data_IF_018902396453
#
_entry.id   IF_018902396453
#
_cell.length_a   1.000
_cell.length_b   1.000
_cell.length_c   1.000
_cell.angle_alpha   90.00
_cell.angle_beta   90.00
_cell.angle_gamma   90.00
#
_symmetry.space_group_name_H-M   'P 1'
#
loop_
_entity.id
_entity.type
_entity.pdbx_description
1 polymer ?
#
# COMPACT_ATOMS: atom_id res chain seq x y z
N UNK A 1 -2.82 -9.50 28.77
CA UNK A 1 -1.95 -9.16 27.72
C UNK A 1 -1.88 -7.83 28.05
N UNK A 2 -1.71 -6.81 28.48
CA UNK A 2 -1.73 -5.51 28.14
C UNK A 2 -2.66 -4.93 26.84
N UNK A 3 -3.75 -4.03 26.72
CA UNK A 3 -4.38 -3.47 25.48
C UNK A 3 -2.85 -2.74 24.61
N UNK A 4 -2.66 -3.04 23.70
CA UNK A 4 -1.66 -2.79 22.78
C UNK A 4 -2.52 -0.85 22.48
N UNK A 5 -1.78 -0.21 22.38
CA UNK A 5 -2.64 1.78 22.62
C UNK A 5 -1.92 2.09 20.80
N UNK A 6 -2.94 2.56 20.06
CA UNK A 6 -3.45 2.75 18.67
C UNK A 6 -1.81 3.75 18.03
N UNK A 7 -1.19 4.15 18.94
CA UNK A 7 0.48 4.83 18.90
C UNK A 7 1.14 3.62 18.48
N UNK A 8 1.11 2.74 19.79
CA UNK A 8 1.93 1.48 19.37
C UNK A 8 1.79 0.39 18.22
N UNK A 9 0.37 0.89 17.78
CA UNK A 9 0.27 -0.13 16.22
C UNK A 9 1.27 0.65 15.17
N UNK A 10 1.33 2.21 15.14
CA UNK A 10 1.49 2.84 13.84
C UNK A 10 3.62 2.57 13.87
N UNK A 11 3.88 2.67 15.54
CA UNK A 11 5.35 2.03 15.31
C UNK A 11 5.48 0.66 15.18
N UNK A 12 4.62 -0.29 15.73
CA UNK A 12 4.86 -1.69 15.51
C UNK A 12 4.70 -1.78 13.70
N UNK A 13 3.90 -0.96 12.82
CA UNK A 13 3.85 -0.95 11.61
C UNK A 13 5.31 -0.38 10.74
N UNK A 14 5.75 0.74 11.32
CA UNK A 14 7.15 0.86 10.80
C UNK A 14 8.30 -0.51 11.14
N UNK A 15 8.46 -0.82 12.02
CA UNK A 15 9.09 -1.88 11.93
C UNK A 15 8.78 -3.52 11.34
N UNK A 16 7.59 -3.53 10.82
CA UNK A 16 6.55 -4.76 10.25
C UNK A 16 6.91 -4.85 8.85
N UNK A 17 6.86 -3.31 8.66
CA UNK A 17 6.43 -3.16 7.33
C UNK A 17 8.64 -3.09 6.27
N UNK A 18 9.36 -3.09 6.72
CA UNK A 18 11.07 -3.20 6.97
C UNK A 18 10.92 -4.34 5.72
N UNK A 19 10.37 -5.29 6.37
CA UNK A 19 10.98 -6.57 5.85
C UNK A 19 10.39 -6.85 4.35
N UNK A 20 9.53 -6.44 3.79
CA UNK A 20 8.61 -7.12 2.55
C UNK A 20 7.98 -6.05 1.83
N UNK A 21 7.14 -4.90 2.63
CA UNK A 21 6.73 -3.69 1.73
C UNK A 21 7.96 -2.50 1.33
N UNK A 22 8.37 -2.29 2.16
CA UNK A 22 9.87 -1.07 2.39
C UNK A 22 10.32 -2.43 0.61
N UNK A 23 11.05 -3.40 1.22
CA UNK A 23 12.05 -3.67 -0.02
C UNK A 23 11.31 -4.02 -1.52
N UNK A 24 9.77 -4.39 -1.50
CA UNK A 24 9.50 -4.60 -2.79
C UNK A 24 9.04 -3.09 -3.23
N UNK A 25 9.14 -2.39 -2.60
CA UNK A 25 8.67 -0.98 -2.79
C UNK A 25 9.80 -0.36 -3.32
N UNK A 26 11.01 -0.65 -2.91
CA UNK A 26 12.53 -0.05 -3.15
C UNK A 26 12.53 -0.64 -4.83
N UNK A 27 12.43 -1.64 -5.18
CA UNK A 27 12.61 -2.44 -5.97
C UNK A 27 11.66 -1.69 -7.04
N UNK A 28 10.45 -1.55 -6.91
CA UNK A 28 9.69 -0.99 -7.80
C UNK A 28 10.21 0.50 -8.25
N UNK A 29 10.75 1.45 -7.17
CA UNK A 29 10.82 2.29 -7.28
C UNK A 29 11.86 2.38 -8.48
N UNK A 30 12.91 1.21 -8.27
CA UNK A 30 14.65 1.41 -9.17
C UNK A 30 13.81 0.93 -10.66
N UNK A 31 13.14 -0.09 -10.65
CA UNK A 31 12.77 -0.87 -12.12
C UNK A 31 11.95 -0.16 -12.79
N UNK A 32 10.76 0.41 -11.88
CA UNK A 32 9.52 0.45 -13.03
C UNK A 32 9.38 1.90 -12.83
N UNK A 33 9.30 2.57 -11.59
CA UNK A 33 8.56 4.02 -11.67
C UNK A 33 10.19 4.82 -12.35
N UNK A 34 11.27 5.14 -12.01
CA UNK A 34 12.59 5.61 -12.30
C UNK A 34 12.45 6.70 -12.43
N UNK A 35 12.06 7.44 -10.93
CA UNK A 35 12.15 8.94 -10.74
C UNK A 35 13.29 9.42 -11.41
N UNK A 36 12.99 10.57 -11.46
CA UNK A 36 14.00 12.02 -12.32
C UNK A 36 14.38 12.99 -11.10
N UNK A 37 15.66 13.47 -11.14
CA UNK A 37 16.19 14.44 -10.58
C UNK A 37 15.18 15.50 -10.67
N UNK A 38 14.81 16.40 -9.96
CA UNK A 38 13.38 17.46 -10.18
C UNK A 38 12.05 16.93 -10.05
N UNK A 39 11.51 15.88 -10.04
CA UNK A 39 10.51 15.38 -10.07
C UNK A 39 9.79 16.02 -8.73
N UNK A 40 8.28 16.28 -9.25
CA UNK A 40 7.56 16.24 -8.24
C UNK A 40 6.23 14.71 -7.88
N UNK A 41 6.83 14.16 -6.79
CA UNK A 41 5.92 13.18 -6.16
C UNK A 41 4.72 12.81 -5.30
N UNK A 42 4.06 11.95 -5.43
CA UNK A 42 3.01 11.58 -4.12
C UNK A 42 3.26 10.62 -4.30
N UNK A 43 3.28 9.95 -2.69
CA UNK A 43 3.25 8.62 -2.13
C UNK A 43 1.97 8.81 -1.64
N UNK A 44 1.37 8.26 -2.33
CA UNK A 44 -0.24 7.91 -1.90
C UNK A 44 -0.23 6.73 -0.77
N UNK A 45 -0.59 6.64 0.24
CA UNK A 45 -0.78 5.62 1.15
C UNK A 45 0.92 5.63 1.95
N UNK A 46 1.48 6.58 2.40
CA UNK A 46 2.71 6.50 2.64
C UNK A 46 3.21 5.49 3.91
N UNK A 47 2.22 5.58 4.85
CA UNK A 47 2.27 5.13 6.22
C UNK A 47 3.29 6.05 6.49
N UNK A 48 4.19 4.97 7.32
CA UNK A 48 5.25 5.67 8.10
C UNK A 48 6.70 6.58 6.91
N UNK A 49 6.43 6.73 5.91
CA UNK A 49 6.73 7.23 5.33
C UNK A 49 8.62 6.93 4.40
N UNK A 50 8.68 5.58 4.43
CA UNK A 50 9.94 5.06 4.89
C UNK A 50 10.15 5.23 3.09
N UNK A 51 9.43 5.06 2.15
CA UNK A 51 9.43 5.12 0.91
C UNK A 51 9.17 6.44 0.10
N UNK A 52 9.19 7.18 0.79
CA UNK A 52 8.61 8.92 0.97
C UNK A 52 9.68 9.66 1.13
N UNK A 53 10.98 8.83 2.28
CA UNK A 53 12.26 9.56 2.78
C UNK A 53 13.13 8.98 1.08
N UNK A 54 12.62 7.67 0.75
CA UNK A 54 13.63 7.02 -0.17
C UNK A 54 13.65 7.72 -1.34
N UNK A 55 12.24 8.21 -2.21
CA UNK A 55 11.72 8.65 -3.40
C UNK A 55 12.59 10.22 -3.28
N UNK A 56 12.22 10.88 -1.79
CA UNK A 56 13.05 12.00 -1.57
C UNK A 56 14.61 12.42 -2.12
N UNK A 57 15.21 10.85 -1.59
CA UNK A 57 16.48 11.13 -1.75
C UNK A 57 16.71 10.89 -3.34
N UNK A 58 16.29 10.16 -4.14
CA UNK A 58 16.34 10.15 -5.32
C UNK A 58 15.93 11.45 -6.40
N UNK A 59 14.72 12.12 -6.19
CA UNK A 59 14.45 13.14 -6.49
C UNK A 59 15.48 14.44 -6.96
N UNK A 60 16.56 14.47 -5.18
CA UNK A 60 17.43 15.26 -4.94
C UNK A 60 16.34 16.80 -4.55
N UNK A 61 17.11 17.56 -4.47
CA UNK A 61 17.21 19.12 -3.51
C UNK A 61 15.92 19.84 -4.46
N UNK A 62 16.44 19.36 -6.25
CA UNK A 62 14.95 20.82 -6.59
C UNK A 62 13.91 19.56 -6.98
N UNK A 63 13.85 18.14 -6.56
CA UNK A 63 12.61 17.55 -6.33
C UNK A 63 11.74 17.76 -5.42
N UNK A 64 10.36 17.41 -5.39
CA UNK A 64 9.22 17.49 -4.28
C UNK A 64 8.88 15.94 -4.01
N UNK A 65 8.42 15.43 -2.16
CA UNK A 65 7.75 14.51 -2.47
C UNK A 65 7.05 14.66 -1.28
N UNK A 66 5.84 14.52 -1.98
CA UNK A 66 4.31 14.74 -0.79
C UNK A 66 3.82 13.04 0.12
N UNK A 67 4.07 12.80 1.15
CA UNK A 67 3.49 11.39 1.23
C UNK A 67 2.03 11.71 1.88
N UNK A 68 0.95 10.98 1.90
CA UNK A 68 -0.37 11.09 1.98
C UNK A 68 -1.17 10.10 2.59
N UNK A 69 -1.42 9.92 3.80
CA UNK A 69 -2.02 8.76 4.46
C UNK A 69 -3.13 9.11 5.27
N UNK A 70 -4.42 8.36 5.45
CA UNK A 70 -5.93 8.66 6.15
C UNK A 70 -5.67 8.47 7.79
N UNK A 71 -4.18 7.38 7.83
CA UNK A 71 -3.84 7.22 9.36
C UNK A 71 -2.85 8.47 9.62
N UNK A 72 -3.42 9.11 10.78
CA UNK A 72 -3.34 10.50 11.92
C UNK A 72 -1.50 9.93 12.09
N UNK A 73 -1.58 8.78 12.98
CA UNK A 73 -1.01 8.06 13.92
C UNK A 73 0.44 7.57 12.49
N UNK A 74 0.06 7.22 11.86
CA UNK A 74 1.29 6.62 10.86
C UNK A 74 1.78 8.34 10.07
N UNK A 75 0.85 9.25 9.73
CA UNK A 75 1.56 10.06 9.44
C UNK A 75 2.56 10.79 10.57
N UNK A 76 1.95 10.82 11.92
CA UNK A 76 2.66 11.25 13.24
C UNK A 76 3.94 10.67 12.88
N UNK A 77 4.04 9.87 12.66
CA UNK A 77 5.40 8.64 13.26
C UNK A 77 6.14 9.19 11.71
N UNK A 78 5.52 9.12 10.03
CA UNK A 78 6.08 9.86 8.86
C UNK A 78 7.02 11.18 9.84
N UNK A 79 6.15 12.41 9.75
CA UNK A 79 6.82 13.42 10.24
C UNK A 79 7.92 13.72 11.64
N UNK A 80 7.75 12.67 12.46
CA UNK A 80 8.58 12.42 13.72
C UNK A 80 10.28 11.79 12.95
N UNK A 81 9.99 10.78 12.29
CA UNK A 81 11.27 9.83 11.36
C UNK A 81 11.79 10.54 10.31
N UNK A 82 11.10 11.40 9.50
CA UNK A 82 11.59 11.80 8.57
C UNK A 82 11.10 13.60 7.83
N UNK A 83 10.77 13.62 9.01
CA UNK A 83 10.45 15.68 8.72
C UNK A 83 11.70 16.85 9.08
N UNK A 84 13.03 16.07 9.20
CA UNK A 84 14.19 16.97 8.58
C UNK A 84 14.83 17.15 7.51
N UNK A 85 13.97 15.92 6.33
CA UNK A 85 14.71 16.07 4.75
C UNK A 85 13.25 17.56 4.18
N UNK A 86 14.64 17.78 3.70
CA UNK A 86 13.62 20.10 3.36
C UNK A 86 12.79 19.38 2.37
N UNK A 87 12.98 18.30 1.09
CA UNK A 87 11.96 18.49 0.00
C UNK A 87 10.99 17.72 0.20
N UNK A 88 10.25 17.00 1.62
CA UNK A 88 9.74 15.58 1.58
C UNK A 88 8.73 16.57 2.82
N UNK A 89 7.55 15.91 2.51
CA UNK A 89 6.37 16.61 3.49
C UNK A 89 5.61 15.65 3.76
N UNK A 90 4.60 15.53 5.09
CA UNK A 90 3.70 14.51 4.95
C UNK A 90 2.39 15.16 5.39
N UNK A 91 1.22 14.81 4.75
CA UNK A 91 -0.16 15.43 4.84
C UNK A 91 -1.41 13.94 5.41
N UNK A 92 -2.01 14.60 6.06
CA UNK A 92 -3.40 14.08 6.36
C UNK A 92 -4.35 13.70 5.67
N UNK A 93 -4.50 12.68 4.76
CA UNK A 93 -5.92 13.06 3.34
C UNK A 93 -5.71 11.19 2.95
N UNK A 94 -6.41 11.31 1.72
CA UNK A 94 -6.51 10.01 1.06
C UNK A 94 -6.96 10.45 -0.36
N UNK A 95 -7.21 9.42 -1.33
CA UNK A 95 -7.34 9.06 -2.50
C UNK A 95 -8.52 10.35 -2.98
N UNK A 96 -9.57 10.18 -2.46
CA UNK A 96 -11.01 10.62 -2.11
C UNK A 96 -10.84 12.52 -3.02
N UNK A 97 -9.65 13.12 -1.93
CA UNK A 97 -9.61 15.00 -2.11
C UNK A 97 -8.44 14.71 -2.90
N UNK A 98 -7.36 14.13 -3.27
CA UNK A 98 -5.75 14.40 -3.72
C UNK A 98 -6.02 15.53 -4.93
N UNK A 99 -7.36 15.35 -6.30
CA UNK A 99 -7.18 16.75 -6.64
C UNK A 99 -7.77 18.02 -6.42
N UNK A 100 -8.46 17.91 -5.35
CA UNK A 100 -9.05 19.45 -4.80
C UNK A 100 -7.57 19.88 -3.84
N UNK A 101 -7.00 19.30 -3.32
CA UNK A 101 -5.91 19.67 -2.68
C UNK A 101 -4.17 20.46 -3.37
N UNK A 102 -4.31 19.45 -4.57
CA UNK A 102 -3.55 19.67 -5.59
C UNK A 102 -3.79 19.28 -7.07
N UNK A 103 -4.24 19.88 -7.80
CA UNK A 103 -4.55 19.52 -9.24
C UNK A 103 -3.82 19.82 -10.14
N UNK A 104 -3.01 19.22 -10.70
CA UNK A 104 -1.70 18.80 -11.67
C UNK A 104 -0.84 19.20 -11.27
N UNK A 105 -0.43 18.68 -10.21
CA UNK A 105 1.32 18.88 -9.46
C UNK A 105 1.73 17.87 -9.17
N UNK A 106 1.53 16.68 -10.26
CA UNK A 106 2.80 15.63 -10.08
C UNK A 106 3.08 15.36 -11.16
N UNK A 107 4.00 15.11 -11.31
CA UNK A 107 5.08 14.23 -12.37
C UNK A 107 5.31 12.54 -12.12
N UNK A 108 4.64 12.13 -10.91
CA UNK A 108 4.85 10.96 -10.45
C UNK A 108 3.56 10.80 -9.78
N UNK A 109 2.68 10.02 -9.51
CA UNK A 109 2.25 9.32 -8.20
C UNK A 109 2.17 7.55 -7.95
N UNK A 110 3.24 7.77 -6.96
CA UNK A 110 3.68 6.08 -6.84
C UNK A 110 2.43 5.75 -5.62
N UNK A 111 2.25 4.64 -5.30
CA UNK A 111 1.26 3.75 -4.73
C UNK A 111 2.02 2.62 -4.33
N UNK A 112 1.87 2.15 -3.33
CA UNK A 112 2.84 0.58 -2.88
C UNK A 112 1.47 0.11 -1.49
N UNK A 113 1.03 -1.46 -2.14
CA UNK A 113 -0.20 -2.09 -0.95
C UNK A 113 -1.08 -0.80 -0.23
N UNK A 114 -2.13 -0.12 -1.35
CA UNK A 114 -2.92 0.83 -0.64
C UNK A 114 -4.33 0.31 -1.67
N UNK A 115 -4.30 -0.04 -2.69
CA UNK A 115 -5.37 -0.01 -3.30
C UNK A 115 -6.25 -0.82 -3.32
N UNK A 116 -6.16 -2.13 -2.05
CA UNK A 116 -6.98 -2.67 -1.38
C UNK A 116 -8.01 -1.94 -0.19
N UNK A 117 -7.20 -1.17 0.64
CA UNK A 117 -8.22 -0.11 1.25
C UNK A 117 -8.80 0.94 0.75
N UNK A 118 -8.87 0.98 -0.42
CA UNK A 118 -9.74 1.95 -1.55
C UNK A 118 -11.31 1.67 -1.75
N UNK A 119 -12.39 1.88 -0.92
CA UNK A 119 -13.36 1.06 -1.72
C UNK A 119 -13.74 1.84 -2.83
N UNK A 120 -13.85 3.01 -3.11
CA UNK A 120 -14.00 3.74 -4.29
C UNK A 120 -13.03 3.86 -5.38
N UNK A 121 -12.22 2.81 -6.14
CA UNK A 121 -11.69 2.95 -6.96
C UNK A 121 -11.24 3.87 -8.13
N UNK A 122 -12.62 3.91 -8.97
CA UNK A 122 -13.41 4.68 -9.70
C UNK A 122 -12.40 6.21 -9.68
N UNK A 123 -13.34 6.73 -8.07
CA UNK A 123 -13.39 7.97 -8.05
C UNK A 123 -11.55 8.40 -7.79
N UNK A 124 -10.82 7.11 -6.71
CA UNK A 124 -9.37 7.13 -6.52
C UNK A 124 -8.48 7.60 -7.71
N UNK A 125 -8.95 6.95 -9.17
CA UNK A 125 -8.17 7.21 -10.47
C UNK A 125 -8.31 8.30 -11.28
N UNK A 126 -9.97 8.63 -10.74
CA UNK A 126 -10.55 10.04 -11.53
C UNK A 126 -9.40 11.29 -10.90
N UNK A 127 -9.40 11.27 -9.36
CA UNK A 127 -8.47 12.23 -8.49
C UNK A 127 -6.82 12.06 -8.84
N UNK A 128 -6.32 11.13 -8.87
CA UNK A 128 -5.31 10.27 -9.48
C UNK A 128 -4.77 11.02 -10.83
N UNK A 129 -5.84 10.70 -11.68
CA UNK A 129 -5.53 11.66 -12.71
C UNK A 129 -5.63 13.70 -13.04
N UNK A 130 -6.69 13.60 -11.85
CA UNK A 130 -6.79 15.28 -11.87
C UNK A 130 -5.32 15.79 -11.48
N UNK A 131 -4.45 15.11 -10.60
CA UNK A 131 -3.72 15.62 -9.76
C UNK A 131 -2.56 15.60 -10.33
N UNK A 132 -2.30 14.81 -11.89
CA UNK A 132 -1.17 14.72 -12.32
C UNK A 132 -0.92 15.79 -13.46
N UNK A 133 0.40 16.69 -13.48
CA UNK A 133 0.44 16.51 -14.83
C UNK A 133 0.25 16.04 -16.01
N UNK A 134 0.44 16.97 -17.51
CA UNK A 134 0.58 16.73 -18.54
C UNK A 134 1.58 15.76 -18.74
N UNK A 135 1.28 14.84 -18.94
CA UNK A 135 2.81 13.61 -19.12
C UNK A 135 3.49 13.17 -17.90
N UNK A 136 2.66 13.24 -16.95
CA UNK A 136 2.76 12.56 -15.31
C UNK A 136 2.14 10.73 -15.69
N UNK A 137 2.70 10.29 -14.54
CA UNK A 137 2.03 9.06 -14.85
C UNK A 137 1.53 8.32 -13.24
N UNK A 138 0.86 7.20 -13.41
CA UNK A 138 0.96 6.84 -12.08
C UNK A 138 1.73 5.14 -12.20
N UNK A 139 1.94 4.97 -11.18
CA UNK A 139 2.77 3.98 -10.38
C UNK A 139 2.54 3.03 -9.35
N UNK A 140 1.86 1.85 -10.01
CA UNK A 140 1.00 0.84 -8.71
C UNK A 140 1.32 0.21 -8.44
N UNK A 141 1.95 -0.41 -7.30
CA UNK A 141 2.24 -2.06 -6.96
C UNK A 141 1.17 -2.41 -5.48
N UNK A 142 0.03 -3.35 -6.61
CA UNK A 142 -1.06 -3.57 -5.64
C UNK A 142 -1.22 -5.19 -5.18
N UNK A 143 -2.00 -6.21 -4.67
CA UNK A 143 -2.51 -7.21 -4.60
C UNK A 143 -4.26 -7.62 -4.69
N UNK A 144 -4.09 -8.09 -6.08
CA UNK A 144 -5.39 -8.64 -6.82
C UNK A 144 -6.31 -9.13 -5.52
N UNK A 145 -5.63 -9.72 -4.50
CA UNK A 145 -6.62 -10.43 -3.06
C UNK A 145 -5.34 -10.71 -2.32
N UNK A 146 -6.29 -10.87 -1.06
CA UNK A 146 -5.27 -11.31 0.20
C UNK A 146 -4.62 -12.49 0.18
N UNK A 147 -3.33 -12.39 0.91
CA UNK A 147 -2.63 -14.13 0.22
C UNK A 147 -3.54 -14.85 1.16
N UNK A 148 -3.39 -16.41 1.18
CA UNK A 148 -3.79 -16.99 1.34
C UNK A 148 -3.52 -17.54 2.91
N UNK A 149 -2.26 -17.23 3.52
CA UNK A 149 -1.93 -17.00 5.16
C UNK A 149 -2.43 -15.87 5.53
N UNK A 150 -2.32 -14.63 5.33
CA UNK A 150 -3.04 -14.13 6.21
C UNK A 150 -4.61 -14.16 6.23
N UNK A 151 -5.30 -14.91 5.25
CA UNK A 151 -6.67 -15.39 5.11
C UNK A 151 -6.83 -16.18 6.25
N UNK A 152 -5.85 -17.45 6.21
CA UNK A 152 -5.73 -18.28 7.10
C UNK A 152 -5.73 -17.84 8.59
N UNK A 153 -4.61 -17.12 8.47
CA UNK A 153 -4.61 -16.11 9.93
C UNK A 153 -5.77 -15.73 10.53
N UNK A 154 -6.01 -14.88 9.95
CA UNK A 154 -7.34 -13.97 10.09
C UNK A 154 -8.72 -15.00 10.68
N UNK A 155 -8.54 -16.33 9.96
CA UNK A 155 -9.78 -17.19 10.15
C UNK A 155 -10.07 -18.07 11.69
N UNK A 156 -8.34 -18.85 11.91
CA UNK A 156 -7.50 -19.22 12.73
C UNK A 156 -7.78 -18.42 13.99
N UNK A 157 -7.20 -17.65 14.18
CA UNK A 157 -6.43 -16.91 15.31
C UNK A 157 -7.54 -15.72 15.84
N UNK A 158 -8.22 -15.15 14.84
CA UNK A 158 -9.55 -13.90 15.00
C UNK A 158 -10.78 -14.40 14.63
N UNK A 159 -11.26 -15.33 14.57
CA UNK A 159 -12.63 -16.18 13.88
C UNK A 159 -13.89 -14.86 14.70
N UNK A 160 -13.68 -14.40 15.46
CA UNK A 160 -14.71 -13.18 16.22
C UNK A 160 -14.94 -11.74 15.25
N UNK A 161 -13.84 -11.60 14.33
CA UNK A 161 -13.43 -10.34 13.46
C UNK A 161 -13.38 -10.88 12.08
N UNK A 162 -13.67 -11.80 12.00
CA UNK A 162 -13.23 -12.50 10.60
C UNK A 162 -13.85 -11.89 9.56
N UNK A 163 -15.18 -11.62 9.71
CA UNK A 163 -16.26 -10.79 8.61
C UNK A 163 -15.40 -9.37 8.06
N UNK A 164 -15.36 -8.56 9.49
CA UNK A 164 -15.10 -7.25 9.78
C UNK A 164 -13.78 -7.23 8.85
N UNK A 165 -12.55 -8.24 9.23
CA UNK A 165 -11.43 -8.42 8.24
C UNK A 165 -11.58 -8.28 7.34
N UNK A 166 -12.52 -9.49 6.47
CA UNK A 166 -12.56 -9.42 5.37
C UNK A 166 -13.62 -7.99 4.56
N UNK A 167 -14.17 -7.65 5.33
CA UNK A 167 -15.68 -6.78 4.83
C UNK A 167 -14.16 -4.89 4.44
N UNK A 168 -12.88 -4.72 5.19
CA UNK A 168 -12.19 -4.39 4.98
C UNK A 168 -11.09 -4.26 3.59
N UNK A 169 -10.91 -5.33 2.95
CA UNK A 169 -10.52 -5.51 1.73
C UNK A 169 -10.99 -5.13 0.37
N UNK A 170 -10.76 -4.45 0.15
CA UNK A 170 -11.36 -4.12 -1.58
C UNK A 170 -10.54 -5.04 -2.57
N UNK A 171 -10.15 -5.54 -2.94
CA UNK A 171 -9.31 -6.28 -3.45
C UNK A 171 -10.03 -6.45 -5.03
N UNK A 172 -8.86 -6.33 -6.17
CA UNK A 172 -9.91 -6.27 -7.53
C UNK A 172 -8.72 -7.07 -8.64
N UNK A 173 -9.61 -7.61 -9.44
CA UNK A 173 -8.58 -8.11 -10.40
C UNK A 173 -8.02 -7.20 -11.05
N UNK A 174 -6.76 -8.03 -12.00
CA UNK A 174 -6.29 -6.81 -13.25
C UNK A 174 -6.94 -5.93 -14.13
N UNK A 175 -7.85 -6.83 -14.58
CA UNK A 175 -9.11 -6.61 -15.25
C UNK A 175 -9.40 -5.09 -14.82
N UNK A 176 -9.82 -5.16 -14.18
CA UNK A 176 -11.04 -4.09 -13.53
C UNK A 176 -10.05 -2.82 -12.92
N UNK A 177 -8.66 -3.41 -12.31
CA UNK A 177 -7.91 -2.00 -12.30
C UNK A 177 -8.02 -1.40 -13.72
N UNK A 178 -7.08 -2.07 -14.55
CA UNK A 178 -6.97 -1.85 -15.87
C UNK A 178 -8.34 -0.61 -16.40
N UNK A 179 -9.36 -1.73 -16.23
CA UNK A 179 -10.66 -0.77 -16.79
C UNK A 179 -10.87 0.63 -15.73
N UNK A 180 -10.28 0.86 -14.59
CA UNK A 180 -10.31 2.24 -13.74
C UNK A 180 -9.03 2.90 -14.47
N UNK A 181 -8.18 2.36 -14.99
CA UNK A 181 -7.44 3.78 -15.55
C UNK A 181 -7.82 4.15 -17.03
N UNK A 182 -8.25 3.18 -17.57
CA UNK A 182 -8.88 3.77 -18.56
C UNK A 182 -9.79 4.27 -18.79
N UNK A 183 -10.91 4.24 -17.85
CA UNK A 183 -11.76 5.47 -17.41
C UNK A 183 -11.94 6.62 -17.13
N UNK A 184 -10.61 6.65 -15.97
CA UNK A 184 -10.19 7.80 -15.98
C UNK A 184 -9.23 8.45 -16.59
N UNK A 185 -9.09 7.81 -17.84
CA UNK A 185 -8.42 8.84 -19.55
C UNK A 185 -6.81 8.37 -19.59
N UNK A 186 -6.62 7.26 -18.69
CA UNK A 186 -5.07 6.81 -18.63
C UNK A 186 -4.77 6.08 -19.78
N UNK A 187 -3.58 6.19 -20.36
CA UNK A 187 -2.83 5.05 -21.21
C UNK A 187 -1.87 4.45 -20.19
N UNK A 188 -2.32 3.23 -20.61
CA UNK A 188 -1.58 1.77 -20.03
C UNK A 188 -0.37 1.80 -20.77
N UNK A 189 0.78 2.11 -20.04
CA UNK A 189 2.37 1.48 -20.54
C UNK A 189 2.27 -0.03 -20.20
N UNK A 190 2.39 -0.48 -18.59
CA UNK A 190 2.65 -1.19 -18.41
C UNK A 190 1.77 -1.47 -17.34
N UNK A 191 1.06 -3.32 -17.85
CA UNK A 191 0.41 -3.66 -16.33
C UNK A 191 0.90 -5.80 -16.44
N UNK A 192 1.57 -6.08 -15.23
CA UNK A 192 2.05 -7.06 -15.34
C UNK A 192 2.17 -7.82 -13.80
N UNK A 193 2.41 -9.14 -13.68
CA UNK A 193 2.92 -9.66 -12.46
C UNK A 193 4.36 -9.31 -12.42
N UNK A 194 4.35 -8.60 -10.84
CA UNK A 194 5.68 -8.63 -10.84
C UNK A 194 5.25 -9.88 -9.53
N UNK A 195 6.72 -11.17 -9.86
CA UNK A 195 7.26 -12.26 -9.20
C UNK A 195 8.13 -11.70 -8.12
N UNK A 196 7.83 -11.49 -7.07
CA UNK A 196 9.04 -11.19 -5.80
C UNK A 196 9.74 -12.48 -5.94
N UNK A 197 10.85 -12.22 -5.08
CA UNK A 197 11.82 -13.25 -4.59
C UNK A 197 10.96 -14.17 -3.79
N UNK A 198 11.60 -15.36 -3.49
CA UNK A 198 10.41 -16.22 -2.76
C UNK A 198 10.58 -15.83 -1.20
N UNK A 199 9.83 -15.19 -0.80
CA UNK A 199 10.80 -14.64 0.81
C UNK A 199 9.42 -15.07 1.88
N UNK A 200 10.45 -15.29 2.87
CA UNK A 200 9.98 -15.80 4.33
C UNK A 200 9.90 -15.04 4.98
N UNK A 201 7.83 -14.32 5.60
CA UNK A 201 8.74 -13.43 6.61
C UNK A 201 8.78 -14.32 7.85
N UNK A 202 10.13 -13.66 8.60
CA UNK A 202 10.36 -14.23 9.68
C UNK A 202 9.94 -13.70 10.89
N UNK A 203 9.39 -14.22 11.53
CA UNK A 203 9.30 -13.73 13.37
C UNK A 203 9.89 -14.19 14.53
N UNK A 204 10.25 -13.44 15.30
CA UNK A 204 11.24 -13.71 16.70
C UNK A 204 10.90 -14.54 17.34
N UNK A 205 9.34 -14.09 17.57
CA UNK A 205 8.41 -14.21 18.56
C UNK A 205 6.75 -14.36 18.16
N UNK A 206 6.18 -14.95 18.84
CA UNK A 206 4.80 -14.79 18.48
C UNK A 206 4.19 -13.72 19.00
N UNK A 207 4.42 -12.47 19.60
CA UNK A 207 4.08 -11.51 20.05
C UNK A 207 4.45 -10.31 19.13
N UNK A 208 5.88 -10.84 18.28
CA UNK A 208 5.80 -9.89 16.83
C UNK A 208 4.91 -10.30 15.45
N UNK A 209 4.63 -11.57 15.75
CA UNK A 209 3.45 -11.56 14.67
C UNK A 209 2.03 -11.53 14.87
N UNK A 210 2.08 -11.05 16.12
CA UNK A 210 0.49 -10.50 16.49
C UNK A 210 0.99 -9.39 16.37
N UNK A 211 1.19 -8.84 17.04
CA UNK A 211 1.75 -7.00 16.66
C UNK A 211 1.60 -6.63 15.15
N UNK A 212 2.21 -7.83 14.23
CA UNK A 212 2.26 -7.37 12.43
C UNK A 212 0.55 -7.49 12.05
N UNK A 213 -0.16 -8.15 12.50
CA UNK A 213 -1.43 -8.94 12.32
C UNK A 213 -2.40 -7.72 12.81
N UNK A 214 -2.33 -6.78 13.95
CA UNK A 214 -2.38 -5.82 14.37
C UNK A 214 -2.67 -4.76 13.91
N UNK A 215 -1.02 -3.86 13.45
CA UNK A 215 -0.73 -3.37 12.86
C UNK A 215 -0.94 -3.27 11.53
N UNK A 216 -0.99 -4.27 11.04
CA UNK A 216 -1.52 -4.56 9.59
C UNK A 216 -2.93 -4.06 8.95
N UNK A 217 -3.77 -4.31 10.04
CA UNK A 217 -4.70 -4.79 10.09
C UNK A 217 -5.67 -3.23 10.74
N UNK A 218 -4.97 -2.13 11.31
CA UNK A 218 -5.18 -1.29 12.07
C UNK A 218 -5.99 -1.32 13.06
N UNK A 219 -5.93 -2.69 13.80
CA UNK A 219 -6.44 -2.82 15.32
C UNK A 219 -7.56 -3.89 14.99
N UNK A 220 -8.07 -3.67 14.00
CA UNK A 220 -9.29 -4.72 13.60
C UNK A 220 -8.70 -6.61 14.52
N UNK A 221 -7.94 -6.82 13.28
CA UNK A 221 -7.38 -8.24 14.12
C UNK A 221 -6.95 -7.86 15.76
N UNK A 222 -7.43 -8.43 16.29
CA UNK A 222 -7.63 -8.29 18.09
C UNK A 222 -6.52 -9.40 18.93
N UNK A 223 -5.38 -8.92 19.60
CA UNK A 223 -4.99 -9.99 20.00
C UNK A 223 -5.27 -10.56 20.86
N UNK A 224 -6.05 -9.61 21.41
CA UNK A 224 -6.73 -10.11 23.12
C UNK A 224 -7.86 -11.61 22.23
N UNK A 225 -8.15 -11.76 21.38
CA UNK A 225 -9.30 -13.11 21.13
C UNK A 225 -8.48 -14.37 20.77
N UNK A 226 -6.89 -14.20 20.83
CA UNK A 226 -6.05 -15.22 20.28
C UNK A 226 -6.12 -16.03 21.58
N UNK A 227 -6.19 -17.37 21.52
CA UNK A 227 -6.31 -17.75 22.83
C UNK A 227 -5.17 -18.59 22.24
N UNK A 228 -4.20 -19.60 23.62
CA UNK A 228 -3.00 -20.18 23.36
C UNK A 228 -2.97 -21.41 22.20
N UNK A 229 -4.54 -22.18 22.80
CA UNK A 229 -4.70 -23.14 21.55
C UNK A 229 -5.03 -23.19 20.05
N UNK A 230 -5.55 -21.68 19.77
CA UNK A 230 -5.44 -21.60 18.47
C UNK A 230 -4.17 -21.10 17.99
N UNK A 231 -3.41 -20.54 18.75
CA UNK A 231 -1.72 -20.06 18.23
C UNK A 231 -0.85 -21.01 18.46
N UNK A 232 -0.97 -22.01 19.25
CA UNK A 232 -0.41 -23.36 18.95
C UNK A 232 -0.51 -24.57 17.63
N UNK A 233 -1.95 -24.19 17.24
CA UNK A 233 -2.10 -24.81 16.24
C UNK A 233 -1.59 -24.24 15.13
N UNK A 234 -2.14 -23.39 14.94
CA UNK A 234 -1.72 -21.94 13.40
C UNK A 234 -0.13 -21.63 14.05
N UNK A 235 0.65 -22.05 14.69
CA UNK A 235 1.72 -21.90 14.69
C UNK A 235 2.81 -23.62 14.10
N UNK A 236 2.26 -24.82 14.48
CA UNK A 236 2.70 -26.19 14.38
C UNK A 236 2.92 -26.10 13.17
N UNK A 237 3.17 -25.79 11.58
CA UNK A 237 3.62 -25.81 10.61
C UNK A 237 4.48 -24.73 9.83
N UNK A 238 4.86 -23.89 10.95
CA UNK A 238 5.40 -22.70 10.98
C UNK A 238 6.61 -22.27 11.77
N UNK A 239 6.63 -22.98 12.49
CA UNK A 239 7.87 -23.08 13.86
C UNK A 239 9.24 -24.11 13.40
N UNK A 240 10.12 -23.64 13.85
CA UNK A 240 11.04 -24.92 13.57
C UNK A 240 11.59 -25.21 14.85
N UNK A 241 12.41 -26.33 14.77
CA UNK A 241 12.99 -26.68 16.06
C UNK A 241 13.92 -26.02 17.44
N UNK A 242 14.31 -24.47 16.52
CA UNK A 242 14.99 -23.31 17.13
C UNK A 242 13.73 -22.47 17.93
N UNK A 243 12.45 -22.56 17.34
CA UNK A 243 11.77 -22.02 17.83
C UNK A 243 11.71 -20.46 17.03
N UNK A 244 12.20 -20.23 15.99
CA UNK A 244 11.73 -19.23 14.87
C UNK A 244 10.73 -19.56 14.03
N UNK A 245 9.95 -18.69 14.03
CA UNK A 245 8.53 -18.41 13.55
C UNK A 245 8.76 -18.17 11.63
N UNK A 246 8.57 -18.95 10.95
CA UNK A 246 8.78 -18.64 9.28
C UNK A 246 7.49 -19.25 8.63
N UNK A 247 7.05 -17.93 8.32
CA UNK A 247 5.57 -17.80 7.70
C UNK A 247 6.44 -17.84 6.15
N UNK A 248 5.70 -18.88 5.60
CA UNK A 248 6.23 -18.78 4.08
C UNK A 248 5.31 -18.40 3.25
N UNK A 249 5.17 -16.90 2.83
CA UNK A 249 4.72 -16.47 1.89
C UNK A 249 5.27 -17.31 0.46
N UNK A 250 5.04 -18.61 0.12
CA UNK A 250 4.88 -19.40 -0.95
C UNK A 250 3.69 -19.00 -1.87
N UNK A 251 3.66 -17.57 -2.48
CA UNK A 251 3.10 -17.69 -3.80
C UNK A 251 3.22 -18.42 -4.85
N UNK A 252 2.37 -19.34 -4.59
CA UNK A 252 2.54 -19.94 -6.17
C UNK A 252 1.70 -19.18 -7.05
N UNK A 253 2.40 -18.95 -8.03
CA UNK A 253 2.59 -18.60 -9.43
C UNK A 253 1.63 -17.87 -9.81
N UNK A 254 -0.12 -17.96 -9.30
CA UNK A 254 -1.56 -17.60 -9.31
C UNK A 254 -2.29 -17.01 -8.07
N UNK A 255 -1.51 -17.30 -7.11
CA UNK A 255 -2.47 -16.78 -5.75
C UNK A 255 -1.89 -15.90 -4.91
N UNK A 256 -0.63 -15.17 -5.54
CA UNK A 256 -0.50 -14.38 -4.40
C UNK A 256 0.42 -13.16 -5.17
N UNK A 257 0.62 -13.26 -6.42
CA UNK A 257 1.52 -12.13 -7.14
C UNK A 257 1.17 -11.01 -6.77
N UNK A 258 2.41 -9.80 -6.63
CA UNK A 258 1.88 -8.73 -6.69
C UNK A 258 1.75 -8.14 -8.27
N UNK A 259 0.59 -7.12 -8.58
CA UNK A 259 0.23 -6.77 -9.85
C UNK A 259 0.95 -5.49 -9.96
N UNK A 260 1.62 -4.75 -10.70
CA UNK A 260 2.07 -3.50 -11.00
C UNK A 260 1.28 -3.21 -12.28
N UNK A 261 1.22 -1.83 -12.14
CA UNK A 261 0.74 -0.95 -13.35
C UNK A 261 0.95 0.61 -13.37
N UNK A 262 1.16 0.64 -14.58
CA UNK A 262 1.98 2.22 -14.92
C UNK A 262 1.82 2.88 -15.53
N UNK A 263 0.65 3.77 -15.70
CA UNK A 263 -0.27 4.42 -16.73
C UNK A 263 0.24 6.25 -16.73
N UNK A 264 -0.22 6.12 -18.15
CA UNK A 264 -0.24 8.27 -18.01
C UNK A 264 -1.21 8.88 -18.65
N UNK A 265 -1.16 10.30 -18.07
CA UNK A 265 -1.74 11.20 -18.66
C UNK A 265 -1.16 11.80 -19.67
N UNK A 266 -1.80 11.12 -20.99
CA UNK A 266 -1.12 11.98 -22.46
C UNK A 266 -1.95 12.93 -22.56
N UNK A 267 -3.29 12.73 -22.45
CA UNK A 267 -4.07 14.58 -22.72
C UNK A 267 -4.95 14.83 -21.55
N UNK A 268 -4.83 16.42 -21.89
CA UNK A 268 -5.78 17.22 -21.16
C UNK A 268 -7.07 16.58 -21.43
N UNK A 269 -7.98 16.46 -20.00
CA UNK A 269 -9.66 15.87 -20.58
C UNK A 269 -10.32 16.61 -21.04
N UNK A 270 -10.55 17.11 -22.31
CA UNK A 270 -11.72 17.74 -22.47
C UNK A 270 -12.87 17.20 -22.57
N UNK A 271 -13.54 17.08 -21.72
CA UNK A 271 -15.00 17.01 -21.12
C UNK A 271 -15.98 17.11 -22.78
N UNK A 272 -15.79 15.68 -24.01
CA UNK A 272 -16.70 16.40 -24.52
C UNK A 272 -18.54 16.32 -24.45
N UNK A 273 -18.48 17.12 -24.07
CA UNK A 273 -20.05 17.53 -23.24
C UNK A 273 -21.05 16.99 -24.52
N UNK A 274 -20.58 16.75 -25.68
CA UNK A 274 -21.60 16.34 -26.72
C UNK A 274 -21.51 15.33 -26.94
N UNK A 275 -21.83 14.04 -26.06
CA UNK A 275 -22.10 12.71 -25.88
C UNK A 275 -23.20 12.25 -24.95
N UNK A 276 -24.03 13.35 -24.55
CA UNK A 276 -25.33 13.15 -23.80
C UNK A 276 -25.95 13.77 -24.03
N UNK A 277 -26.73 13.82 -25.82
CA UNK A 277 -27.64 13.99 -26.47
C UNK A 277 -27.78 13.34 -27.47
N UNK A 278 -28.41 12.17 -27.19
CA UNK A 278 -29.10 11.26 -28.80
C UNK A 278 -29.73 10.00 -27.96
N UNK A 279 -30.60 9.93 -27.67
CA UNK A 279 -31.74 8.94 -28.11
C UNK A 279 -32.14 7.65 -26.33
#
# INVERSE_FOLDING_TARGET
MSKLSLSSAAEGYQQASLSIQTTTGEEFIQSDVCPQPGDAILDLGCGTGELSAYLAELVGPEGKVIGIDPDEQRIKVARQSHGKIKNLSFVDGSASNISEIFPESFDIIFSNYVLHWIADKQEAFNNMFASLKLGGKIAIQYLPHLPPVDMNAYRELNPENFDKLCSMFHCESREKIEQYCILAGFEICKSFQANPPKRKRLFEDTKSLLEWYWSTTHGVFDPSFVTEERLQRYLAPYTDSSGVISVNFEIKSDEGAFWRVIAKKERSYKVNANLIVGQ
#
